data_IF_728318294580
#
_entry.id   IF_728318294580
#
_cell.length_a   1.000
_cell.length_b   1.000
_cell.length_c   1.000
_cell.angle_alpha   90.00
_cell.angle_beta   90.00
_cell.angle_gamma   90.00
#
_symmetry.space_group_name_H-M   'P 1'
#
loop_
_entity.id
_entity.type
_entity.pdbx_description
1 polymer ?
#
# COMPACT_ATOMS: atom_id res chain seq x y z
N UNK A 1 41.00 -34.84 -37.20
CA UNK A 1 41.49 -34.30 -35.65
C UNK A 1 41.57 -32.82 -35.55
N UNK A 2 40.88 -32.00 -34.75
CA UNK A 2 39.55 -32.56 -33.89
C UNK A 2 38.96 -31.39 -33.54
N UNK A 3 37.43 -31.84 -33.65
CA UNK A 3 35.80 -32.01 -33.06
C UNK A 3 35.95 -30.93 -31.61
N UNK A 4 35.64 -29.77 -31.78
CA UNK A 4 35.07 -28.87 -30.52
C UNK A 4 33.67 -29.28 -30.26
N UNK A 5 33.27 -30.16 -29.82
CA UNK A 5 32.56 -30.56 -29.03
C UNK A 5 31.91 -29.67 -27.55
N UNK A 6 30.52 -28.59 -28.27
CA UNK A 6 30.05 -27.93 -27.78
C UNK A 6 28.41 -28.22 -27.36
N UNK A 7 28.98 -28.85 -25.87
CA UNK A 7 27.88 -29.40 -25.14
C UNK A 7 26.99 -28.47 -24.91
N UNK A 8 25.65 -28.48 -25.35
CA UNK A 8 24.14 -28.01 -25.19
C UNK A 8 24.34 -28.03 -23.29
N UNK A 9 23.96 -26.73 -23.13
CA UNK A 9 24.11 -26.30 -22.03
C UNK A 9 22.36 -26.28 -22.01
N UNK A 10 21.74 -26.86 -21.58
CA UNK A 10 20.24 -27.31 -21.44
C UNK A 10 19.91 -26.60 -20.09
N UNK A 11 19.70 -24.95 -20.15
CA UNK A 11 19.24 -24.54 -19.00
C UNK A 11 17.55 -24.82 -18.94
N UNK A 12 17.21 -25.75 -17.73
CA UNK A 12 16.21 -25.85 -17.36
C UNK A 12 15.29 -24.72 -16.90
N UNK A 13 15.17 -23.52 -17.91
CA UNK A 13 14.25 -22.39 -17.62
C UNK A 13 12.80 -22.99 -17.21
N UNK A 14 12.43 -23.36 -16.29
CA UNK A 14 10.95 -23.56 -16.07
C UNK A 14 10.12 -22.21 -16.29
N UNK A 15 9.33 -22.27 -17.40
CA UNK A 15 8.86 -21.22 -18.03
C UNK A 15 7.98 -20.73 -16.37
N UNK A 16 8.24 -19.08 -16.11
CA UNK A 16 6.74 -18.66 -15.15
C UNK A 16 5.82 -18.79 -15.98
N UNK A 17 4.71 -19.46 -15.17
CA UNK A 17 3.30 -19.18 -15.49
C UNK A 17 2.97 -17.93 -16.38
N UNK A 18 3.21 -17.66 -17.60
CA UNK A 18 2.63 -17.24 -18.63
C UNK A 18 1.83 -17.38 -18.82
N UNK A 19 0.68 -16.36 -18.24
CA UNK A 19 -0.61 -16.28 -18.13
C UNK A 19 -1.07 -17.06 -19.75
N UNK A 20 -1.31 -18.23 -20.11
CA UNK A 20 -2.46 -18.77 -20.83
C UNK A 20 -3.46 -17.55 -20.96
N UNK A 21 -3.22 -16.80 -21.97
CA UNK A 21 -4.46 -16.00 -22.53
C UNK A 21 -5.36 -16.95 -23.17
N UNK A 22 -6.32 -17.65 -22.69
CA UNK A 22 -7.32 -18.06 -23.59
C UNK A 22 -7.79 -17.13 -24.55
N UNK A 23 -7.86 -18.28 -25.65
CA UNK A 23 -8.25 -17.02 -27.51
C UNK A 23 -9.44 -16.15 -26.55
N UNK A 24 -9.02 -14.48 -27.26
CA UNK A 24 -9.99 -13.46 -26.25
C UNK A 24 -11.19 -13.08 -27.43
N UNK A 25 -12.08 -13.98 -28.13
CA UNK A 25 -13.13 -13.39 -29.07
C UNK A 25 -14.01 -13.02 -28.51
N UNK A 26 -13.69 -11.89 -27.39
CA UNK A 26 -14.69 -11.18 -26.42
C UNK A 26 -14.57 -9.68 -26.80
N UNK A 27 -15.96 -9.26 -27.02
CA UNK A 27 -15.82 -7.22 -27.42
C UNK A 27 -15.41 -7.02 -25.86
N UNK A 28 -14.49 -6.21 -25.76
CA UNK A 28 -13.29 -5.59 -24.77
C UNK A 28 -14.85 -4.25 -24.13
N UNK A 29 -15.83 -4.68 -23.58
CA UNK A 29 -16.19 -3.41 -22.92
C UNK A 29 -15.45 -3.16 -21.57
N UNK A 30 -15.69 -1.76 -21.90
CA UNK A 30 -15.18 -0.36 -21.20
C UNK A 30 -14.69 -0.90 -19.91
N UNK A 31 -15.19 -1.64 -19.13
CA UNK A 31 -14.98 -2.38 -17.63
C UNK A 31 -14.20 -3.38 -17.43
N UNK A 32 -13.73 -4.65 -18.99
CA UNK A 32 -14.10 -5.48 -18.98
C UNK A 32 -12.51 -6.13 -18.38
N UNK A 33 -11.28 -5.20 -18.45
CA UNK A 33 -10.31 -5.24 -18.28
C UNK A 33 -9.88 -5.46 -16.74
N UNK A 34 -10.72 -4.37 -15.92
CA UNK A 34 -10.67 -4.02 -14.93
C UNK A 34 -11.76 -5.31 -13.95
N UNK A 35 -12.44 -5.83 -14.68
CA UNK A 35 -13.02 -6.76 -13.83
C UNK A 35 -12.22 -8.17 -14.30
N UNK A 36 -11.66 -8.81 -15.37
CA UNK A 36 -10.32 -9.58 -15.27
C UNK A 36 -9.63 -9.67 -14.39
N UNK A 37 -8.84 -7.85 -14.51
CA UNK A 37 -7.66 -8.62 -13.57
C UNK A 37 -8.17 -8.16 -11.99
N UNK A 38 -9.63 -7.90 -11.43
CA UNK A 38 -9.93 -7.94 -10.03
C UNK A 38 -10.17 -9.28 -10.07
N UNK A 39 -10.70 -10.23 -10.77
CA UNK A 39 -11.00 -11.61 -10.93
C UNK A 39 -9.71 -12.59 -10.65
N UNK A 40 -8.57 -12.10 -12.04
CA UNK A 40 -7.43 -13.04 -11.38
C UNK A 40 -6.69 -12.95 -9.77
N UNK A 41 -6.93 -11.51 -10.00
CA UNK A 41 -6.19 -10.52 -8.46
C UNK A 41 -7.21 -10.81 -7.35
N UNK A 42 -8.27 -11.41 -7.14
CA UNK A 42 -9.76 -11.27 -6.37
C UNK A 42 -9.10 -12.23 -5.17
N UNK A 43 -8.16 -13.58 -5.46
CA UNK A 43 -8.27 -14.40 -4.76
C UNK A 43 -6.82 -13.67 -3.81
N UNK A 44 -5.79 -12.95 -4.30
CA UNK A 44 -4.44 -12.64 -3.81
C UNK A 44 -5.04 -10.95 -3.29
N UNK A 45 -6.15 -10.63 -3.35
CA UNK A 45 -6.51 -9.27 -2.91
C UNK A 45 -6.67 -9.71 -1.20
N UNK A 46 -7.58 -11.20 -1.29
CA UNK A 46 -8.05 -11.51 0.48
C UNK A 46 -7.53 -11.82 1.08
N UNK A 47 -6.18 -12.97 0.65
CA UNK A 47 -4.87 -12.85 1.04
C UNK A 47 -4.65 -11.61 2.57
N UNK A 48 -3.79 -10.27 2.14
CA UNK A 48 -3.72 -9.44 2.70
C UNK A 48 -4.58 -8.70 3.96
N UNK A 49 -6.16 -8.86 3.72
CA UNK A 49 -7.23 -9.24 4.73
C UNK A 49 -7.00 -9.67 6.01
N UNK A 50 -6.30 -11.04 5.98
CA UNK A 50 -6.31 -11.70 6.82
C UNK A 50 -5.43 -11.22 8.00
N UNK A 51 -3.74 -11.32 7.44
CA UNK A 51 -2.81 -10.46 8.53
C UNK A 51 -3.09 -8.89 8.92
N UNK A 52 -4.05 -8.21 8.37
CA UNK A 52 -4.25 -6.94 8.33
C UNK A 52 -5.35 -6.85 9.65
N UNK A 53 -6.78 -7.95 9.59
CA UNK A 53 -7.15 -8.13 10.91
C UNK A 53 -6.75 -8.33 12.12
N UNK A 54 -5.64 -9.06 12.00
CA UNK A 54 -4.65 -9.99 13.11
C UNK A 54 -4.04 -8.99 13.51
N UNK A 55 -3.34 -8.04 12.77
CA UNK A 55 -2.63 -6.60 13.22
C UNK A 55 -3.36 -5.58 14.00
N UNK A 56 -4.80 -5.56 13.29
CA UNK A 56 -5.38 -4.60 14.19
C UNK A 56 -6.01 -5.29 15.54
N UNK A 57 -6.52 -7.12 15.39
CA UNK A 57 -6.78 -7.39 16.69
C UNK A 57 -5.44 -7.09 17.92
N UNK A 58 -4.24 -7.17 17.36
CA UNK A 58 -3.32 -6.87 18.37
C UNK A 58 -3.42 -5.62 18.99
N UNK A 59 -3.37 -4.43 18.06
CA UNK A 59 -3.43 -2.85 18.58
C UNK A 59 -4.36 -2.71 19.71
N UNK A 60 -5.80 -3.66 18.94
CA UNK A 60 -6.57 -3.64 20.30
C UNK A 60 -6.15 -4.32 21.86
N UNK A 61 -5.39 -5.35 21.27
CA UNK A 61 -4.99 -5.50 22.83
C UNK A 61 -4.34 -4.68 24.16
N UNK A 62 -3.66 -3.93 23.29
CA UNK A 62 -2.65 -3.19 24.11
C UNK A 62 -3.33 -2.16 25.01
N UNK A 63 -4.12 -1.42 25.00
CA UNK A 63 -5.48 -0.95 26.28
C UNK A 63 -5.56 -1.95 27.14
N UNK A 64 -6.16 -3.01 26.72
CA UNK A 64 -6.72 -3.96 27.77
C UNK A 64 -5.32 -4.75 28.46
N UNK A 65 -4.48 -5.07 28.16
CA UNK A 65 -2.66 -4.56 28.60
C UNK A 65 -2.74 -3.87 29.32
N UNK A 66 -2.86 -2.54 29.19
CA UNK A 66 -2.23 -1.37 30.01
C UNK A 66 -3.34 -1.18 31.32
N UNK A 67 -4.69 -1.75 30.92
CA UNK A 67 -5.60 -1.55 31.65
C UNK A 67 -5.66 -3.26 33.40
N UNK A 68 -5.19 -4.09 32.37
CA UNK A 68 -4.49 -4.81 33.27
C UNK A 68 -3.19 -5.07 34.39
N UNK A 69 -2.44 -4.43 33.46
CA UNK A 69 -1.25 -4.01 34.64
C UNK A 69 -1.35 -2.71 35.98
N UNK A 70 -2.32 -2.16 35.25
CA UNK A 70 -2.25 -1.22 36.75
C UNK A 70 -2.97 -1.76 37.59
N UNK A 71 -4.18 -2.47 37.00
CA UNK A 71 -5.06 -3.71 38.26
C UNK A 71 -3.71 -4.48 38.36
N UNK A 72 -3.23 -4.94 37.82
CA UNK A 72 -1.86 -5.67 38.91
C UNK A 72 -0.90 -4.63 39.70
N UNK A 73 -1.01 -3.34 39.18
CA UNK A 73 0.19 -2.79 40.67
C UNK A 73 -0.78 -2.06 41.32
N UNK A 74 -1.92 -1.55 41.36
CA UNK A 74 -2.80 -1.20 42.19
C UNK A 74 -3.09 -2.35 43.25
N UNK A 75 -3.11 -3.55 42.83
CA UNK A 75 -3.32 -4.62 44.15
C UNK A 75 -2.53 -4.79 45.26
N UNK A 76 -2.60 -4.62 46.39
CA UNK A 76 -1.24 -4.59 47.36
C UNK A 76 -1.39 -5.62 48.13
N UNK A 77 -2.71 -6.46 48.03
CA UNK A 77 -2.58 -8.06 48.07
C UNK A 77 -1.31 -8.86 47.57
N UNK A 78 -1.10 -10.09 48.15
CA UNK A 78 -0.11 -11.17 47.95
C UNK A 78 -0.38 -11.28 46.71
N UNK A 79 0.31 -10.64 45.57
CA UNK A 79 -0.27 -10.87 44.06
C UNK A 79 0.49 -12.46 43.78
N UNK A 80 -0.10 -13.15 42.91
CA UNK A 80 0.36 -14.54 42.67
C UNK A 80 1.50 -14.17 41.71
N UNK A 81 2.81 -14.67 41.60
CA UNK A 81 3.51 -14.72 40.85
C UNK A 81 3.59 -15.38 39.44
N UNK A 82 2.53 -15.41 39.43
CA UNK A 82 2.05 -16.77 37.87
C UNK A 82 1.23 -15.67 37.51
N UNK A 83 0.54 -14.81 37.97
CA UNK A 83 -0.52 -13.72 37.23
C UNK A 83 0.65 -12.47 36.57
N UNK A 84 1.86 -12.54 37.42
CA UNK A 84 3.00 -11.35 36.47
C UNK A 84 3.52 -12.38 35.35
N UNK A 85 3.35 -13.24 35.45
CA UNK A 85 4.48 -13.96 34.53
C UNK A 85 3.48 -14.01 33.06
N UNK A 86 2.63 -14.07 33.29
CA UNK A 86 1.19 -14.22 32.22
C UNK A 86 0.88 -12.79 31.94
N UNK A 87 1.24 -12.06 32.45
CA UNK A 87 0.94 -10.68 31.99
C UNK A 87 2.47 -10.49 30.91
N UNK A 88 3.37 -10.74 31.14
CA UNK A 88 4.78 -10.38 30.58
C UNK A 88 4.68 -10.81 29.45
N UNK A 89 4.41 -12.54 29.41
CA UNK A 89 3.89 -13.40 28.36
C UNK A 89 3.22 -13.05 27.52
N UNK A 90 1.84 -12.51 28.00
CA UNK A 90 0.88 -11.80 26.62
C UNK A 90 1.34 -10.15 26.10
N UNK A 91 1.78 -9.68 27.12
CA UNK A 91 2.30 -8.74 26.72
C UNK A 91 3.78 -8.42 25.40
N UNK A 92 4.88 -9.63 25.36
CA UNK A 92 5.37 -10.27 24.78
C UNK A 92 4.72 -10.80 23.02
N UNK A 93 3.65 -11.85 23.39
CA UNK A 93 3.31 -12.14 22.56
C UNK A 93 2.40 -11.01 21.60
N UNK A 94 2.02 -10.13 21.99
CA UNK A 94 0.77 -9.15 21.76
C UNK A 94 2.22 -8.12 20.33
N UNK A 95 3.45 -7.74 21.18
CA UNK A 95 3.99 -6.65 20.44
C UNK A 95 4.74 -7.90 19.06
N UNK A 96 5.48 -9.24 19.69
CA UNK A 96 5.71 -9.85 18.42
C UNK A 96 4.67 -10.40 17.61
N UNK A 97 3.32 -10.12 17.91
CA UNK A 97 2.31 -10.66 16.98
C UNK A 97 2.08 -9.21 16.41
N UNK A 98 2.37 -8.17 16.72
CA UNK A 98 2.17 -6.88 15.75
C UNK A 98 3.68 -6.72 14.94
N UNK A 99 4.62 -7.24 15.26
CA UNK A 99 5.61 -7.12 14.55
C UNK A 99 5.50 -8.03 13.13
N UNK A 100 5.31 -9.23 13.68
CA UNK A 100 4.85 -10.46 12.98
C UNK A 100 3.50 -10.06 11.89
N UNK A 101 3.00 -9.70 11.79
CA UNK A 101 1.25 -9.14 11.47
C UNK A 101 1.71 -8.44 10.42
N UNK A 102 2.34 -7.03 10.84
CA UNK A 102 2.71 -5.57 10.05
C UNK A 102 3.73 -6.39 9.04
N UNK A 103 5.25 -7.35 9.36
CA UNK A 103 5.48 -7.55 8.25
C UNK A 103 4.82 -8.65 7.12
N UNK A 104 3.84 -9.46 8.11
CA UNK A 104 3.47 -10.30 6.56
C UNK A 104 2.28 -9.33 5.87
N UNK A 105 1.72 -8.23 6.56
CA UNK A 105 1.04 -7.83 5.54
C UNK A 105 1.91 -6.74 4.43
N UNK A 106 2.76 -6.43 4.84
CA UNK A 106 3.36 -5.29 3.89
C UNK A 106 4.10 -6.38 2.96
N UNK A 107 4.65 -7.06 3.30
CA UNK A 107 5.07 -8.07 2.48
C UNK A 107 4.03 -8.49 1.04
N UNK A 108 2.79 -9.04 1.83
CA UNK A 108 1.90 -9.37 1.02
C UNK A 108 1.42 -8.53 0.13
N UNK A 109 0.78 -7.40 -0.08
CA UNK A 109 0.72 -6.08 -0.24
C UNK A 109 1.88 -5.89 -1.21
N UNK A 110 3.55 -5.48 -1.10
CA UNK A 110 4.01 -5.89 -2.07
C UNK A 110 4.43 -6.78 -3.19
N UNK A 111 4.08 -8.07 -2.73
CA UNK A 111 3.97 -8.97 -3.58
C UNK A 111 2.63 -8.79 -4.44
N UNK A 112 1.37 -8.19 -4.22
CA UNK A 112 0.77 -8.02 -5.04
C UNK A 112 0.55 -6.53 -5.67
N UNK A 113 1.60 -5.22 -5.57
CA UNK A 113 1.57 -4.21 -5.98
C UNK A 113 2.50 -4.83 -7.38
N UNK A 114 4.00 -5.99 -7.02
CA UNK A 114 4.28 -6.28 -8.04
C UNK A 114 3.98 -6.79 -9.60
N UNK A 115 3.03 -7.39 -8.78
CA UNK A 115 2.51 -8.83 -9.88
C UNK A 115 1.06 -7.70 -10.54
N UNK A 116 0.71 -6.61 -10.34
CA UNK A 116 -0.26 -6.04 -10.91
C UNK A 116 0.92 -4.89 -11.63
N UNK A 117 1.99 -4.63 -11.26
CA UNK A 117 2.70 -3.62 -12.30
C UNK A 117 2.95 -4.52 -13.28
N UNK A 118 4.04 -5.79 -13.16
CA UNK A 118 4.03 -6.54 -13.97
C UNK A 118 3.29 -6.88 -15.31
N UNK A 119 1.58 -7.15 -14.71
CA UNK A 119 0.68 -7.14 -15.68
C UNK A 119 0.24 -6.38 -16.46
N UNK A 120 -0.07 -5.06 -16.14
CA UNK A 120 -0.48 -3.96 -16.62
C UNK A 120 1.02 -3.35 -17.62
N UNK A 121 1.98 -3.59 -17.28
CA UNK A 121 2.99 -2.56 -18.00
C UNK A 121 3.13 -4.09 -19.51
N UNK A 122 2.90 -4.85 -19.23
CA UNK A 122 3.06 -6.09 -20.19
C UNK A 122 2.09 -5.98 -21.17
N UNK A 123 1.08 -5.66 -20.65
CA UNK A 123 -0.45 -5.56 -21.55
C UNK A 123 -0.67 -4.13 -22.55
N UNK A 124 0.40 -2.76 -21.39
CA UNK A 124 -0.29 -1.91 -22.21
C UNK A 124 1.49 -2.06 -23.48
N UNK A 125 2.44 -2.38 -22.84
CA UNK A 125 3.58 -2.58 -23.96
C UNK A 125 3.07 -3.54 -25.50
N UNK A 126 2.48 -4.09 -25.28
CA UNK A 126 1.77 -5.31 -26.30
C UNK A 126 0.44 -4.32 -27.16
N UNK A 127 0.05 -3.67 -26.26
CA UNK A 127 -1.34 -2.87 -27.27
C UNK A 127 -0.69 -1.80 -28.05
N UNK A 128 0.29 -1.26 -27.46
CA UNK A 128 1.33 0.08 -27.88
C UNK A 128 2.29 -0.60 -28.93
N UNK A 129 2.61 -1.53 -29.08
CA UNK A 129 2.98 -2.36 -30.17
C UNK A 129 2.20 -2.64 -31.94
N UNK A 130 0.98 -2.61 -31.54
CA UNK A 130 -0.09 -2.96 -32.06
C UNK A 130 -0.55 -1.73 -32.98
N UNK A 131 -0.37 -0.46 -32.13
CA UNK A 131 -1.07 0.48 -32.98
C UNK A 131 0.29 1.63 -33.36
N UNK A 132 1.36 1.08 -33.90
CA UNK A 132 2.34 1.54 -34.44
C UNK A 132 1.91 2.16 -36.01
N UNK A 133 2.05 4.15 -35.80
CA UNK A 133 2.01 4.51 -36.97
C UNK A 133 2.53 5.65 -36.96
N UNK A 134 3.29 6.52 -35.71
CA UNK A 134 4.01 7.77 -35.40
C UNK A 134 5.09 7.45 -35.05
N UNK A 135 6.39 7.92 -35.31
CA UNK A 135 7.64 7.17 -34.43
C UNK A 135 7.92 8.59 -34.10
N UNK A 136 7.84 9.06 -32.57
CA UNK A 136 7.91 9.79 -31.59
C UNK A 136 7.23 10.24 -30.22
N UNK A 137 5.18 9.89 -30.54
CA UNK A 137 4.49 10.43 -30.03
C UNK A 137 4.65 9.42 -29.14
N UNK A 138 4.60 7.89 -29.93
CA UNK A 138 4.67 7.00 -28.67
C UNK A 138 5.51 6.84 -27.81
N UNK A 139 6.38 7.87 -27.77
CA UNK A 139 7.59 7.10 -26.66
C UNK A 139 7.24 7.96 -25.42
N UNK A 140 6.61 8.95 -25.71
CA UNK A 140 6.28 10.51 -24.75
C UNK A 140 4.72 9.91 -24.44
N UNK A 141 3.75 9.38 -24.90
CA UNK A 141 2.82 8.51 -24.33
C UNK A 141 3.20 7.36 -23.67
N UNK A 142 4.20 6.33 -24.40
CA UNK A 142 4.29 5.48 -23.29
C UNK A 142 4.82 5.72 -22.15
N UNK A 143 5.72 6.85 -22.24
CA UNK A 143 6.32 7.35 -20.62
C UNK A 143 5.18 7.90 -19.92
N UNK A 144 4.38 8.74 -20.49
CA UNK A 144 3.16 9.15 -19.40
C UNK A 144 2.39 7.89 -19.11
N UNK A 145 1.63 6.92 -19.82
CA UNK A 145 0.99 5.91 -19.24
C UNK A 145 1.92 5.07 -18.10
N UNK A 146 2.75 4.66 -18.16
CA UNK A 146 3.88 3.82 -17.41
C UNK A 146 4.25 4.88 -15.82
N UNK A 147 4.32 6.38 -15.95
CA UNK A 147 4.01 7.48 -14.98
C UNK A 147 2.31 6.74 -14.21
N UNK A 148 1.39 7.21 -14.89
CA UNK A 148 0.32 6.49 -14.47
C UNK A 148 -0.45 5.01 -14.02
N UNK A 149 0.12 4.29 -14.74
CA UNK A 149 0.31 3.01 -14.04
C UNK A 149 0.87 2.89 -12.57
N UNK A 150 2.13 3.80 -12.15
CA UNK A 150 2.81 3.31 -11.23
C UNK A 150 1.83 4.13 -9.90
N UNK A 151 1.09 5.25 -10.30
CA UNK A 151 0.45 6.27 -9.47
C UNK A 151 -0.99 4.60 -9.36
N UNK A 152 -1.50 4.18 -9.90
CA UNK A 152 -2.62 3.04 -9.64
C UNK A 152 -2.41 2.23 -9.13
N UNK A 153 -1.15 1.68 -9.30
CA UNK A 153 -0.10 0.71 -8.21
C UNK A 153 -0.24 1.05 -6.69
N UNK A 154 0.41 2.11 -6.82
CA UNK A 154 0.85 2.98 -5.48
C UNK A 154 -0.92 3.44 -4.71
N UNK A 155 -1.70 3.43 -5.29
CA UNK A 155 -3.08 3.61 -4.97
C UNK A 155 -3.95 2.70 -4.17
N UNK A 156 -3.64 1.32 -5.05
CA UNK A 156 -4.06 0.17 -5.17
C UNK A 156 -3.34 -0.46 -3.89
N UNK A 157 -2.06 -0.56 -3.54
CA UNK A 157 -1.44 -0.76 -2.25
C UNK A 157 -2.53 -0.18 -0.81
N UNK A 158 -2.94 0.91 -1.19
CA UNK A 158 -3.79 1.99 -0.12
C UNK A 158 -4.93 1.23 0.51
N UNK A 159 -5.97 0.79 -0.38
CA UNK A 159 -7.34 0.17 -0.56
C UNK A 159 -7.38 -0.60 0.78
N UNK A 160 -6.40 -1.47 1.10
CA UNK A 160 -6.61 -1.89 2.26
C UNK A 160 -6.41 -1.16 3.62
N UNK A 161 -5.63 -0.70 3.39
CA UNK A 161 -6.30 1.00 4.65
C UNK A 161 -7.16 1.64 4.81
N UNK A 162 -8.18 1.85 3.80
CA UNK A 162 -9.18 2.82 3.70
C UNK A 162 -10.10 2.12 4.40
N UNK A 163 -10.75 0.64 4.22
CA UNK A 163 -11.42 -0.06 4.97
C UNK A 163 -10.92 -0.39 6.66
N UNK A 164 -10.03 -0.89 6.44
CA UNK A 164 -8.93 -1.12 7.62
C UNK A 164 -9.01 0.20 8.95
N UNK A 165 -9.38 1.26 8.48
CA UNK A 165 -9.16 2.31 8.96
C UNK A 165 -10.47 2.92 9.98
N UNK A 166 -11.37 2.40 9.12
CA UNK A 166 -12.81 3.17 8.67
C UNK A 166 -13.22 2.00 10.33
N UNK A 167 -13.19 0.38 9.87
CA UNK A 167 -13.29 -0.29 11.13
C UNK A 167 -12.24 -0.31 12.36
N UNK A 168 -11.32 0.46 12.98
CA UNK A 168 -10.35 0.46 13.92
C UNK A 168 -10.48 1.75 14.36
N UNK A 169 -11.26 3.02 13.09
CA UNK A 169 -11.94 4.04 14.05
C UNK A 169 -13.02 4.20 14.91
N UNK A 170 -14.37 2.97 13.98
CA UNK A 170 -15.29 2.90 14.78
C UNK A 170 -15.22 1.82 15.84
N UNK A 171 -14.30 0.77 15.72
CA UNK A 171 -13.44 -0.21 17.10
C UNK A 171 -12.98 0.92 18.48
N UNK A 172 -12.07 1.46 18.31
CA UNK A 172 -11.56 2.50 18.62
C UNK A 172 -12.31 3.58 19.54
N UNK A 173 -13.43 4.05 18.89
CA UNK A 173 -14.52 4.69 19.37
C UNK A 173 -15.31 4.40 20.38
N UNK A 174 -16.20 2.98 19.98
CA UNK A 174 -16.57 2.38 20.94
C UNK A 174 -16.06 1.53 22.26
N UNK A 175 -14.64 1.22 22.05
CA UNK A 175 -13.97 0.84 22.95
C UNK A 175 -13.36 2.35 24.09
N UNK A 176 -13.33 3.23 23.30
CA UNK A 176 -13.36 4.64 24.37
C UNK A 176 -14.33 4.95 25.40
N UNK A 177 -15.59 4.72 24.76
CA UNK A 177 -16.45 4.57 25.34
C UNK A 177 -17.17 3.79 26.55
N UNK A 178 -16.60 2.75 25.96
CA UNK A 178 -16.28 1.32 27.07
C UNK A 178 -15.60 1.35 28.12
N UNK A 179 -14.47 2.05 28.26
CA UNK A 179 -13.31 1.84 28.86
C UNK A 179 -13.34 3.21 29.55
N UNK A 180 -13.65 4.74 29.26
CA UNK A 180 -13.47 6.10 30.04
C UNK A 180 -14.97 5.81 30.14
N UNK A 181 -16.06 5.95 29.85
CA UNK A 181 -17.45 6.26 30.49
C UNK A 181 -17.60 7.62 29.59
N UNK A 182 -18.43 8.81 30.35
CA UNK A 182 -18.42 10.61 29.33
C UNK A 182 -17.67 11.14 29.46
N UNK A 183 -16.48 10.83 29.98
CA UNK A 183 -16.00 11.68 30.21
C UNK A 183 -14.66 11.27 28.53
N UNK A 184 -14.62 10.42 27.93
CA UNK A 184 -14.53 10.19 26.53
C UNK A 184 -14.85 11.17 25.54
N UNK A 185 -16.10 11.79 25.58
CA UNK A 185 -16.62 12.72 24.94
C UNK A 185 -15.81 14.13 24.74
N UNK A 186 -14.95 14.33 25.68
CA UNK A 186 -14.22 15.30 25.64
C UNK A 186 -12.97 14.90 24.79
N UNK A 187 -12.20 14.15 24.94
CA UNK A 187 -11.24 13.23 23.85
C UNK A 187 -11.68 13.62 22.40
N UNK A 188 -13.16 12.86 22.35
CA UNK A 188 -13.29 12.86 21.08
C UNK A 188 -13.99 14.25 20.35
N UNK A 189 -14.02 15.37 21.19
CA UNK A 189 -14.24 16.58 20.33
C UNK A 189 -12.92 17.12 20.20
N UNK A 190 -11.87 17.34 20.98
CA UNK A 190 -10.60 17.31 20.46
C UNK A 190 -9.63 16.80 19.72
N UNK A 191 -10.18 15.71 19.46
CA UNK A 191 -10.06 14.78 17.87
C UNK A 191 -10.39 15.16 16.66
N UNK A 192 -12.18 15.44 16.92
CA UNK A 192 -12.48 16.35 15.60
C UNK A 192 -12.24 17.27 15.22
N UNK A 193 -11.99 18.52 16.53
CA UNK A 193 -11.07 19.65 16.34
C UNK A 193 -10.19 19.67 15.08
N UNK A 194 -9.19 18.65 16.03
CA UNK A 194 -7.93 18.14 15.22
C UNK A 194 -8.44 17.69 14.07
N UNK A 195 -9.07 16.65 13.72
CA UNK A 195 -9.36 16.64 12.66
C UNK A 195 -9.57 17.47 11.19
N UNK A 196 -10.42 18.70 11.57
CA UNK A 196 -11.01 19.23 10.90
C UNK A 196 -10.12 20.65 10.72
N UNK A 197 -9.46 20.58 11.70
CA UNK A 197 -8.18 21.79 11.37
C UNK A 197 -7.73 20.92 10.45
N UNK A 198 -6.93 19.79 10.52
CA UNK A 198 -5.80 18.99 9.22
C UNK A 198 -6.72 19.14 7.82
N UNK A 199 -7.71 18.34 8.29
CA UNK A 199 -8.26 18.79 6.92
C UNK A 199 -8.93 20.05 6.14
N UNK A 200 -8.79 21.04 6.83
CA UNK A 200 -9.11 22.73 6.59
C UNK A 200 -7.30 23.00 5.84
N UNK A 201 -6.40 22.88 6.92
CA UNK A 201 -5.24 23.17 6.13
C UNK A 201 -4.90 22.25 5.07
N UNK A 202 -5.01 21.19 4.75
CA UNK A 202 -4.51 20.07 3.66
C UNK A 202 -5.16 20.70 2.00
N UNK A 203 -6.36 21.16 2.68
CA UNK A 203 -6.96 22.35 1.65
C UNK A 203 -6.29 23.39 0.89
N UNK A 204 -6.11 24.07 2.58
CA UNK A 204 -4.63 25.16 1.58
C UNK A 204 -3.47 24.57 1.06
N UNK A 205 -2.43 23.68 1.83
CA UNK A 205 -1.45 22.94 1.41
C UNK A 205 -1.38 22.73 0.38
N UNK A 206 -2.85 22.02 -0.62
CA UNK A 206 -2.74 21.00 -1.93
C UNK A 206 -2.73 22.39 -3.04
N UNK A 207 -3.40 23.82 -2.56
CA UNK A 207 -3.20 24.98 -3.07
C UNK A 207 -1.85 25.45 -2.81
N UNK A 208 -1.48 25.90 -2.44
CA UNK A 208 0.35 26.00 -1.91
C UNK A 208 1.47 25.07 -2.71
N UNK A 209 1.33 23.75 -2.89
CA UNK A 209 2.01 23.06 -3.63
C UNK A 209 2.01 22.89 -5.02
N UNK A 210 0.53 23.45 -5.99
CA UNK A 210 0.31 23.63 -6.67
C UNK A 210 1.52 24.65 -6.93
N UNK A 211 1.11 25.68 -6.54
CA UNK A 211 2.02 26.99 -7.13
C UNK A 211 3.39 26.82 -7.06
N UNK A 212 4.01 26.73 -5.66
CA UNK A 212 5.12 25.85 -5.56
C UNK A 212 5.85 24.85 -6.92
N UNK A 213 5.02 23.86 -7.44
CA UNK A 213 5.46 23.53 -8.32
C UNK A 213 5.66 24.33 -9.60
N UNK A 214 4.64 25.10 -9.68
CA UNK A 214 4.48 26.45 -10.76
C UNK A 214 5.98 27.04 -11.20
N UNK A 215 6.49 27.16 -9.70
CA UNK A 215 7.17 27.98 -9.42
C UNK A 215 8.79 27.64 -9.73
N UNK A 216 8.79 26.39 -9.34
CA UNK A 216 9.62 25.06 -9.74
C UNK A 216 9.88 24.95 -11.43
N UNK A 217 8.67 24.65 -12.24
CA UNK A 217 8.57 24.78 -13.35
C UNK A 217 9.33 25.71 -13.91
N UNK A 218 9.14 27.13 -13.94
CA UNK A 218 9.70 28.35 -14.26
C UNK A 218 11.33 28.32 -14.22
N UNK A 219 11.59 28.16 -12.98
CA UNK A 219 12.87 28.13 -12.51
C UNK A 219 13.87 27.03 -13.60
N UNK A 220 13.31 25.98 -13.42
CA UNK A 220 14.17 24.91 -14.20
C UNK A 220 13.59 25.59 -15.74
N UNK A 221 12.69 26.15 -16.82
CA UNK A 221 12.99 26.39 -18.10
C UNK A 221 13.93 27.57 -17.86
N UNK A 222 13.99 28.45 -17.04
CA UNK A 222 14.89 29.45 -17.23
C UNK A 222 16.25 28.67 -17.43
N UNK A 223 16.97 27.69 -16.43
CA UNK A 223 17.57 27.26 -16.27
C UNK A 223 18.36 26.62 -17.80
N UNK A 224 17.63 25.93 -17.98
CA UNK A 224 17.75 24.85 -19.55
C UNK A 224 17.82 26.55 -20.72
N UNK A 225 17.05 27.34 -20.37
CA UNK A 225 16.71 28.45 -21.70
C UNK A 225 18.66 29.12 -21.64
N UNK A 226 19.35 29.21 -20.37
CA UNK A 226 20.14 29.85 -20.15
C UNK A 226 21.61 28.77 -20.40
N UNK A 227 21.03 27.14 -20.04
CA UNK A 227 22.72 26.45 -20.59
C UNK A 227 22.43 26.23 -22.30
N UNK A 228 21.41 26.27 -22.59
CA UNK A 228 21.37 26.11 -24.17
C UNK A 228 22.25 27.51 -24.60
N UNK A 229 21.91 28.74 -24.37
CA UNK A 229 22.09 30.38 -24.89
C UNK A 229 23.60 29.98 -24.88
N UNK A 230 24.49 29.15 -23.29
CA UNK A 230 25.76 29.18 -23.17
C UNK A 230 26.74 28.11 -24.13
N UNK A 231 26.08 27.33 -24.97
CA UNK A 231 26.68 26.68 -25.89
C UNK A 231 26.72 26.66 -27.71
N UNK A 232 25.94 27.54 -27.40
CA UNK A 232 25.60 28.27 -28.50
C UNK A 232 26.28 29.44 -29.10
N UNK A 233 27.30 30.19 -28.09
CA UNK A 233 28.41 30.84 -28.47
C UNK A 233 29.59 30.36 -28.31
#
# INVERSE_FOLDING_TARGET
MTSRNVQSVRIHHKPFPLITAPDLSYPVRRFGLLGITLRCLGSSVLFPVLPRLCLTGFNFAQPFLATSLIAYFENQGPTTLYAGYGLIGASFFTYTGIAISTGWYWHMSYKYGTKLRGGLIAKISDKLMRLKQETGLESKVFTLIIADVDKIISASAYIHEIWAVVLETGLAAWLLWRQVGPSSLTVLAVALICAMGSAFLGKHVGKAQQAWLAGTEKRIAATKKNAVFSKGN
#
